data_IF_965608254634
#
_entry.id   IF_965608254634
#
_cell.length_a   1.000
_cell.length_b   1.000
_cell.length_c   1.000
_cell.angle_alpha   90.00
_cell.angle_beta   90.00
_cell.angle_gamma   90.00
#
_symmetry.space_group_name_H-M   'P 1'
#
loop_
_entity.id
_entity.type
_entity.pdbx_description
1 polymer ?
#
# COMPACT_ATOMS: atom_id res chain seq x y z
N UNK A 1 0.27 -9.26 16.51
CA UNK A 1 -0.26 -10.64 16.10
C UNK A 1 0.18 -10.49 14.22
N UNK A 2 0.78 -11.73 13.87
CA UNK A 2 1.17 -11.78 12.26
C UNK A 2 0.08 -11.36 11.26
N UNK A 3 -1.05 -11.59 11.73
CA UNK A 3 -2.54 -11.36 11.23
C UNK A 3 -2.81 -9.99 10.11
N UNK A 4 -2.07 -8.89 11.58
CA UNK A 4 -2.33 -7.71 11.10
C UNK A 4 -2.23 -7.30 9.92
N UNK A 5 -1.05 -7.26 9.78
CA UNK A 5 -0.08 -6.78 9.17
C UNK A 5 0.03 -8.06 7.64
N UNK A 6 -0.18 -8.97 8.04
CA UNK A 6 -0.45 -10.05 7.05
C UNK A 6 -1.95 -9.45 5.82
N UNK A 7 -2.84 -9.24 7.12
CA UNK A 7 -4.18 -8.23 5.87
C UNK A 7 -3.66 -7.10 5.13
N UNK A 8 -2.74 -6.04 6.29
CA UNK A 8 -2.00 -5.19 5.43
C UNK A 8 -1.54 -5.50 4.11
N UNK A 9 -0.22 -6.41 4.30
CA UNK A 9 0.48 -6.75 3.03
C UNK A 9 -0.38 -7.36 2.08
N UNK A 10 -1.38 -8.08 1.86
CA UNK A 10 -2.48 -8.57 0.85
C UNK A 10 -3.54 -7.85 0.38
N UNK A 11 -3.31 -6.73 0.87
CA UNK A 11 -4.43 -5.46 0.65
C UNK A 11 -3.71 -4.10 -0.12
N UNK A 12 -2.25 -3.91 -0.18
CA UNK A 12 -1.29 -3.39 -0.73
C UNK A 12 -0.81 -4.05 -1.99
N UNK A 13 -0.59 -5.44 -1.67
CA UNK A 13 -0.32 -5.72 -3.06
C UNK A 13 -1.89 -5.73 -3.90
N UNK A 14 -3.19 -6.17 -3.17
CA UNK A 14 -4.31 -6.00 -4.40
C UNK A 14 -4.45 -4.75 -5.10
N UNK A 15 -3.91 -3.53 -4.69
CA UNK A 15 -3.70 -2.14 -4.66
C UNK A 15 -5.35 -1.35 -4.71
N UNK A 16 -5.73 -0.56 -5.25
CA UNK A 16 -6.96 0.28 -5.68
C UNK A 16 -7.94 -0.82 -5.95
N UNK A 17 -7.68 -1.82 -6.49
CA UNK A 17 -9.07 -2.61 -6.86
C UNK A 17 -9.50 -3.43 -5.61
N UNK A 18 -8.82 -3.81 -4.89
CA UNK A 18 -9.09 -4.56 -3.81
C UNK A 18 -9.54 -5.80 -3.71
N UNK A 19 -9.98 -6.48 -2.74
CA UNK A 19 -9.95 -7.63 -2.58
C UNK A 19 -11.13 -8.27 -1.65
N UNK A 20 -12.00 -9.18 -1.93
CA UNK A 20 -12.70 -9.51 -1.33
C UNK A 20 -12.67 -10.64 0.52
N UNK A 21 -13.33 -9.95 1.50
CA UNK A 21 -12.87 -10.99 2.80
C UNK A 21 -12.67 -12.09 2.58
N UNK A 22 -13.03 -13.21 1.92
CA UNK A 22 -12.92 -14.47 2.04
C UNK A 22 -11.46 -14.37 1.42
N UNK A 23 -10.83 -14.03 0.23
CA UNK A 23 -9.91 -14.13 -0.66
C UNK A 23 -8.55 -13.77 0.50
N UNK A 24 -8.91 -12.60 1.28
CA UNK A 24 -8.10 -11.93 2.00
C UNK A 24 -7.81 -12.93 3.07
N UNK A 25 -8.69 -13.78 3.83
CA UNK A 25 -8.83 -14.39 5.06
C UNK A 25 -8.38 -16.00 4.94
N UNK A 26 -8.16 -16.54 3.21
CA UNK A 26 -7.94 -17.51 3.04
C UNK A 26 -6.03 -17.10 2.69
N UNK A 27 -5.56 -16.00 2.02
CA UNK A 27 -4.28 -15.76 2.09
C UNK A 27 -3.33 -15.49 3.14
N UNK A 28 -4.16 -14.65 4.29
CA UNK A 28 -3.79 -14.44 5.90
C UNK A 28 -3.91 -16.08 6.23
N UNK A 29 -4.73 -17.27 6.21
CA UNK A 29 -4.24 -18.32 6.90
C UNK A 29 -3.16 -18.51 6.29
N UNK A 30 -3.11 -19.13 5.08
CA UNK A 30 -2.07 -19.84 3.99
C UNK A 30 -0.86 -18.96 4.25
N UNK A 31 -0.31 -18.06 5.08
CA UNK A 31 0.67 -17.26 4.95
C UNK A 31 1.12 -17.57 6.86
N UNK A 32 0.05 -17.50 7.50
CA UNK A 32 0.22 -17.81 8.75
C UNK A 32 0.60 -18.85 9.42
N UNK A 33 -0.86 -19.56 9.06
CA UNK A 33 -0.44 -21.30 9.07
C UNK A 33 0.44 -21.87 8.44
N UNK A 34 1.29 -22.90 9.76
CA UNK A 34 2.43 -23.19 9.90
C UNK A 34 2.46 -24.53 10.82
N UNK A 35 3.38 -25.81 10.24
CA UNK A 35 3.09 -26.89 11.04
C UNK A 35 3.37 -26.52 12.98
N UNK A 36 4.23 -25.69 12.65
CA UNK A 36 5.04 -25.02 14.57
C UNK A 36 3.63 -24.16 15.17
N UNK A 37 2.68 -23.73 14.74
CA UNK A 37 1.55 -22.56 14.40
C UNK A 37 0.18 -23.37 14.07
N UNK A 38 -0.38 -24.06 14.41
CA UNK A 38 -1.31 -24.49 13.60
C UNK A 38 -2.63 -23.68 13.34
N UNK A 39 -3.30 -22.86 12.51
CA UNK A 39 -4.24 -22.19 12.89
C UNK A 39 -5.82 -22.71 12.28
N UNK A 40 -6.70 -22.30 12.94
CA UNK A 40 -8.12 -22.56 12.23
C UNK A 40 -8.96 -21.59 11.33
N UNK A 41 -9.28 -22.05 10.14
CA UNK A 41 -9.93 -20.96 9.28
C UNK A 41 -10.90 -20.52 9.56
N UNK A 42 -11.97 -20.73 9.82
CA UNK A 42 -12.70 -20.08 10.99
C UNK A 42 -12.65 -18.91 12.05
N UNK A 43 -11.55 -19.58 12.61
CA UNK A 43 -11.09 -17.76 13.46
C UNK A 43 -10.45 -16.99 12.86
N UNK A 44 -9.45 -17.39 11.79
CA UNK A 44 -8.95 -15.98 10.74
C UNK A 44 -10.11 -15.84 10.14
N UNK A 45 -11.10 -16.41 9.82
CA UNK A 45 -12.04 -15.31 8.88
C UNK A 45 -12.55 -14.42 9.83
N UNK A 46 -13.09 -15.16 11.15
CA UNK A 46 -13.77 -14.24 11.86
C UNK A 46 -13.19 -12.93 12.16
N UNK A 47 -11.59 -13.04 12.26
CA UNK A 47 -10.54 -12.08 12.93
C UNK A 47 -10.50 -11.15 11.40
N UNK A 48 -10.01 -11.61 10.59
CA UNK A 48 -10.24 -10.92 9.39
C UNK A 48 -11.02 -9.98 9.43
N UNK A 49 -12.87 -10.60 9.69
CA UNK A 49 -13.78 -9.91 9.10
C UNK A 49 -13.84 -8.65 10.19
N UNK A 50 -13.94 -9.31 11.54
CA UNK A 50 -13.59 -8.10 12.53
C UNK A 50 -12.84 -7.16 12.24
N UNK A 51 -12.01 -7.19 11.91
CA UNK A 51 -10.57 -6.03 11.50
C UNK A 51 -10.89 -5.46 11.08
N UNK A 52 -10.84 -5.80 9.36
CA UNK A 52 -11.81 -4.85 8.54
C UNK A 52 -13.15 -4.15 8.67
N UNK A 53 -13.87 -4.62 9.33
CA UNK A 53 -14.76 -3.51 10.21
C UNK A 53 -14.70 -2.29 10.82
N UNK A 54 -13.83 -3.13 11.91
CA UNK A 54 -13.38 -1.97 12.90
C UNK A 54 -12.44 -1.06 11.67
N UNK A 55 -11.75 -1.28 11.13
CA UNK A 55 -11.34 -0.33 10.08
C UNK A 55 -11.87 0.56 9.46
N UNK A 56 -12.71 -0.16 8.44
CA UNK A 56 -13.72 0.99 7.62
C UNK A 56 -14.48 1.75 8.40
N UNK A 57 -14.52 1.49 10.20
CA UNK A 57 -15.50 2.50 10.96
C UNK A 57 -14.94 4.12 11.26
N UNK A 58 -13.74 3.81 11.06
CA UNK A 58 -12.74 5.36 11.27
C UNK A 58 -12.01 5.27 9.82
N UNK A 59 -12.59 6.72 9.95
CA UNK A 59 -12.25 7.77 9.01
C UNK A 59 -10.82 7.71 8.65
N UNK A 60 -9.79 7.94 9.41
CA UNK A 60 -8.60 7.54 9.63
C UNK A 60 -7.51 6.62 9.19
N UNK A 61 -8.49 5.32 8.76
CA UNK A 61 -7.51 4.32 8.87
C UNK A 61 -7.21 4.33 7.74
N UNK A 62 -5.79 3.09 7.42
CA UNK A 62 -5.10 2.84 6.56
C UNK A 62 -6.24 2.12 5.33
N UNK A 63 -7.46 1.65 5.79
CA UNK A 63 -8.19 0.38 5.31
C UNK A 63 -9.54 1.09 4.95
N UNK A 64 -9.99 1.03 3.99
CA UNK A 64 -11.57 1.37 3.25
C UNK A 64 -12.27 0.77 2.71
N UNK A 65 -13.70 0.48 3.10
CA UNK A 65 -14.52 -0.27 2.42
C UNK A 65 -14.48 0.22 0.61
N UNK A 66 -14.50 -0.62 0.00
CA UNK A 66 -14.22 -0.47 -1.59
C UNK A 66 -15.93 -0.53 -2.24
N UNK A 67 -16.23 -0.79 -3.80
CA UNK A 67 -17.22 -0.52 -4.44
C UNK A 67 -18.22 -1.64 -5.09
N UNK A 68 -17.74 -2.79 -3.76
CA UNK A 68 -18.21 -4.10 -4.10
C UNK A 68 -18.86 -4.73 -2.23
N UNK A 69 -19.72 -5.37 -2.58
CA UNK A 69 -19.92 -6.32 -1.02
C UNK A 69 -18.80 -6.93 -0.54
N UNK A 70 -18.30 -6.88 0.53
CA UNK A 70 -17.43 -7.27 1.37
C UNK A 70 -15.87 -6.99 1.02
N UNK A 71 -15.78 -6.19 -0.39
CA UNK A 71 -14.53 -5.95 -0.94
C UNK A 71 -13.89 -4.52 0.33
N UNK A 72 -12.25 -4.72 0.30
CA UNK A 72 -11.51 -4.16 0.93
C UNK A 72 -10.46 -3.57 0.40
N UNK A 73 -10.20 -2.41 0.49
CA UNK A 73 -8.72 -1.75 -0.50
C UNK A 73 -8.07 -1.06 0.95
N UNK A 74 -6.79 -0.61 0.65
CA UNK A 74 -5.89 0.32 1.29
C UNK A 74 -6.46 1.40 0.59
N UNK A 75 -6.62 2.86 1.35
CA UNK A 75 -6.77 3.96 1.02
C UNK A 75 -5.08 4.42 0.89
N UNK A 76 -5.18 4.87 -0.45
CA UNK A 76 -3.54 5.63 -0.70
C UNK A 76 -4.03 7.07 -0.67
N UNK A 77 -4.99 7.62 -0.67
CA UNK A 77 -5.08 8.71 -0.20
C UNK A 77 -4.64 9.29 1.35
N UNK A 78 -4.74 8.90 2.55
CA UNK A 78 -3.89 8.51 3.64
C UNK A 78 -2.47 8.89 3.25
N UNK A 79 -1.79 9.97 4.23
CA UNK A 79 -0.64 10.69 4.50
C UNK A 79 0.40 9.32 5.00
N UNK A 80 -0.73 8.81 5.92
CA UNK A 80 0.52 7.67 6.69
C UNK A 80 0.25 6.12 5.32
N UNK A 81 -0.42 6.03 4.52
CA UNK A 81 -0.14 4.97 3.98
C UNK A 81 1.28 5.00 3.05
N UNK A 82 1.15 6.73 1.98
CA UNK A 82 2.10 7.45 1.26
C UNK A 82 3.52 7.01 2.15
N UNK A 83 3.66 7.95 3.62
CA UNK A 83 4.59 7.57 4.29
C UNK A 83 4.77 5.85 4.10
N UNK A 84 3.99 4.95 4.19
CA UNK A 84 4.56 3.44 4.38
C UNK A 84 5.42 3.26 2.94
N UNK A 85 4.77 3.45 2.14
CA UNK A 85 5.15 3.14 0.35
C UNK A 85 6.84 3.85 0.57
N UNK A 86 7.62 3.08 -0.03
CA UNK A 86 8.71 3.87 -0.54
C UNK A 86 8.82 4.38 -1.75
N UNK A 87 8.53 5.26 -2.24
CA UNK A 87 7.99 6.20 -3.14
C UNK A 87 9.44 6.43 -4.21
N UNK A 88 9.55 5.39 -4.88
CA UNK A 88 10.56 4.90 -5.65
C UNK A 88 10.77 6.15 -6.91
N UNK A 89 9.56 6.39 -7.00
CA UNK A 89 9.20 7.54 -7.69
C UNK A 89 9.79 8.63 -8.10
N UNK A 90 11.29 8.81 -7.14
CA UNK A 90 11.54 10.11 -7.33
C UNK A 90 12.32 10.92 -8.29
N UNK A 91 11.82 11.15 -9.79
CA UNK A 91 12.09 11.25 -10.70
C UNK A 91 10.80 11.54 -12.02
N UNK A 92 9.40 11.87 -11.56
CA UNK A 92 9.05 12.32 -12.48
C UNK A 92 7.36 13.65 -11.82
N UNK A 93 7.80 13.64 -10.83
CA UNK A 93 7.12 15.11 -9.97
C UNK A 93 7.45 16.21 -10.21
N UNK A 94 8.54 16.53 -10.45
CA UNK A 94 8.92 17.93 -10.92
C UNK A 94 8.83 17.98 -12.73
N UNK A 95 7.90 18.80 -12.89
CA UNK A 95 7.92 19.46 -14.25
C UNK A 95 6.17 19.39 -14.78
N UNK A 96 5.52 19.71 -14.34
CA UNK A 96 4.65 20.16 -15.73
C UNK A 96 3.49 20.83 -14.48
N UNK A 97 3.79 22.69 -14.56
CA UNK A 97 2.35 23.35 -14.51
C UNK A 97 3.58 24.49 -13.93
N UNK A 98 3.69 25.44 -15.09
CA UNK A 98 3.87 27.20 -15.67
C UNK A 98 4.30 27.30 -16.82
N UNK A 99 3.30 27.69 -17.24
CA UNK A 99 3.57 28.32 -18.38
C UNK A 99 4.62 29.22 -18.18
N UNK A 100 5.70 29.53 -19.83
CA UNK A 100 6.01 30.75 -20.63
C UNK A 100 6.59 31.61 -19.70
N UNK A 101 7.72 31.89 -19.47
CA UNK A 101 8.45 32.88 -20.46
C UNK A 101 10.17 32.65 -20.58
N UNK A 102 10.58 32.72 -21.75
CA UNK A 102 12.14 33.02 -21.97
C UNK A 102 13.62 32.11 -21.90
N UNK A 103 14.14 31.66 -22.46
CA UNK A 103 15.55 30.79 -23.14
C UNK A 103 16.33 31.27 -21.98
N UNK A 104 16.94 30.11 -21.40
CA UNK A 104 18.07 30.08 -21.04
C UNK A 104 18.44 28.74 -21.49
N UNK A 105 19.91 28.62 -21.96
CA UNK A 105 20.27 27.08 -22.71
C UNK A 105 21.07 26.60 -21.24
N UNK A 106 20.90 26.34 -20.21
CA UNK A 106 21.84 25.42 -19.31
C UNK A 106 21.28 24.08 -19.25
N UNK A 107 22.73 23.41 -19.78
CA UNK A 107 22.91 21.60 -19.91
C UNK A 107 22.70 21.56 -18.36
N UNK A 108 22.17 20.14 -17.87
CA UNK A 108 22.87 19.52 -16.51
C UNK A 108 23.61 19.38 -15.94
N UNK A 109 24.66 19.86 -15.95
CA UNK A 109 26.16 19.69 -15.45
C UNK A 109 26.39 18.63 -14.78
N UNK A 110 27.24 17.29 -15.56
CA UNK A 110 27.48 15.94 -15.17
C UNK A 110 28.51 16.87 -13.76
N UNK A 111 28.07 15.68 -12.85
CA UNK A 111 28.59 15.25 -11.79
C UNK A 111 30.13 14.47 -11.67
N UNK A 112 30.60 14.29 -12.68
CA UNK A 112 31.44 13.90 -12.99
C UNK A 112 32.78 14.60 -13.66
N UNK A 113 33.70 15.62 -13.02
CA UNK A 113 34.86 16.11 -13.42
C UNK A 113 35.77 15.65 -12.60
N UNK A 114 36.24 14.18 -12.99
CA UNK A 114 37.25 14.02 -12.88
C UNK A 114 38.38 15.16 -13.42
N UNK A 115 38.93 15.76 -12.43
CA UNK A 115 40.21 16.19 -12.62
C UNK A 115 40.84 15.32 -11.69
N UNK A 116 41.39 13.98 -12.43
CA UNK A 116 42.28 13.62 -12.01
C UNK A 116 43.89 13.53 -13.06
N UNK A 117 44.60 14.13 -12.69
CA UNK A 117 46.39 14.40 -13.62
C UNK A 117 46.32 15.42 -14.51
#
# INVERSE_FOLDING_TARGET
MKLDQEIFNVLLSAGAKGLKVEKIARHVYNSCNSIFTPLNYKDVHSYVTQYLTRCAKDPHSLIEKGKGYGVYHVNFDSKAVQQLMLNFSSSVLENSNEEEDKADNSTPQSLFDENMF
#
